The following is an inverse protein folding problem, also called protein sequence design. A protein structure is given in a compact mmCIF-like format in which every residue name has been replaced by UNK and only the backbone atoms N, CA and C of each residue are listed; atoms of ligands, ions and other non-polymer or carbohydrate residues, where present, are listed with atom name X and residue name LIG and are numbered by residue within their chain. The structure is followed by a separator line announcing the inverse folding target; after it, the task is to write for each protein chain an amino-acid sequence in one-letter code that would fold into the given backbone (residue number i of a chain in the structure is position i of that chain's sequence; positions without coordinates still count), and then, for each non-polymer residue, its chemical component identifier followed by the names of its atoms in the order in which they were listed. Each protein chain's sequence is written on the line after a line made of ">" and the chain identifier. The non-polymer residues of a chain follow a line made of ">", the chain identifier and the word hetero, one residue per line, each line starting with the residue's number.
data_IF_298676085173
#
_entry.id   IF_298676085173
#
_cell.length_a   1.000
_cell.length_b   1.000
_cell.length_c   1.000
_cell.angle_alpha   90.00
_cell.angle_beta   90.00
_cell.angle_gamma   90.00
#
_symmetry.space_group_name_H-M   'P 1'
#
loop_
_entity.id
_entity.type
_entity.pdbx_description
1 polymer ?
#
# COMPACT_ATOMS: atom_id res chain seq x y z
N UNK A 1 6.11 -30.42 25.10
CA UNK A 1 6.77 -31.18 25.93
C UNK A 1 7.16 -32.54 25.37
N UNK A 2 8.09 -32.97 25.55
CA UNK A 2 8.24 -34.59 24.83
C UNK A 2 7.87 -35.74 26.48
N UNK A 3 6.99 -36.76 25.39
CA UNK A 3 6.18 -37.31 26.34
C UNK A 3 6.63 -38.65 26.27
N UNK A 4 7.09 -39.63 27.32
CA UNK A 4 7.50 -40.68 27.18
C UNK A 4 6.17 -41.73 27.00
N UNK A 5 6.68 -42.33 26.03
CA UNK A 5 5.68 -43.51 25.60
C UNK A 5 5.42 -44.48 27.45
N UNK A 6 4.18 -44.98 27.22
CA UNK A 6 3.68 -46.15 28.11
C UNK A 6 4.88 -47.59 28.40
N UNK A 7 5.38 -47.83 27.47
CA UNK A 7 6.39 -48.75 26.93
C UNK A 7 8.05 -48.13 27.95
N UNK A 8 8.40 -47.01 27.77
CA UNK A 8 9.70 -46.27 27.97
C UNK A 8 9.33 -46.38 29.85
N UNK A 9 7.76 -45.72 30.30
CA UNK A 9 7.51 -45.93 31.99
C UNK A 9 8.16 -47.30 32.02
N UNK A 10 7.47 -48.18 31.30
CA UNK A 10 6.87 -50.30 32.03
C UNK A 10 8.82 -50.53 32.05
N UNK A 11 9.38 -49.81 30.95
CA UNK A 11 11.10 -50.34 31.27
C UNK A 11 11.66 -49.51 32.42
N UNK A 12 11.51 -48.34 32.55
CA UNK A 12 12.28 -47.66 33.95
C UNK A 12 11.74 -48.25 34.81
N UNK A 13 10.29 -48.94 35.09
CA UNK A 13 10.07 -48.87 36.27
C UNK A 13 10.27 -50.68 36.96
N UNK A 14 10.44 -51.15 35.91
CA UNK A 14 11.34 -52.74 35.47
C UNK A 14 12.30 -52.37 36.36
N UNK A 15 13.35 -51.13 35.73
CA UNK A 15 14.71 -51.17 35.95
C UNK A 15 14.94 -50.89 37.43
N UNK A 16 13.84 -49.92 38.03
CA UNK A 16 14.13 -49.63 39.37
C UNK A 16 13.48 -51.05 40.37
N UNK A 17 13.13 -51.91 40.34
CA UNK A 17 12.21 -52.87 40.56
C UNK A 17 13.56 -54.23 40.88
N UNK A 18 14.06 -54.11 39.58
CA UNK A 18 15.62 -54.82 39.40
C UNK A 18 16.41 -54.38 40.19
N UNK A 19 16.70 -53.04 40.43
CA UNK A 19 17.41 -52.60 41.32
C UNK A 19 17.35 -52.80 42.71
N UNK A 20 16.16 -52.54 43.31
CA UNK A 20 15.93 -52.58 44.67
C UNK A 20 16.00 -54.25 44.56
N UNK A 21 15.75 -55.26 43.73
CA UNK A 21 15.96 -56.59 44.10
C UNK A 21 17.82 -56.95 44.30
N UNK A 22 18.43 -56.15 44.12
CA UNK A 22 20.02 -56.20 44.18
C UNK A 22 20.52 -56.56 42.64
N UNK A 23 19.76 -56.96 41.64
CA UNK A 23 19.86 -57.62 40.19
C UNK A 23 20.12 -56.34 39.45
N UNK A 24 21.73 -56.41 39.92
CA UNK A 24 22.21 -55.25 38.99
C UNK A 24 22.47 -55.41 37.53
N UNK A 25 22.89 -56.30 36.75
CA UNK A 25 23.19 -57.12 35.63
C UNK A 25 22.20 -56.66 35.17
N UNK A 26 21.02 -57.16 35.22
CA UNK A 26 19.51 -57.30 34.81
C UNK A 26 19.00 -55.88 34.57
N UNK A 27 19.03 -55.20 35.28
CA UNK A 27 18.70 -53.45 35.73
C UNK A 27 19.28 -52.98 34.74
N UNK A 28 20.85 -53.16 34.71
CA UNK A 28 21.94 -52.48 33.98
C UNK A 28 21.24 -52.97 32.08
N UNK A 29 21.08 -54.05 31.87
CA UNK A 29 20.31 -54.76 30.26
C UNK A 29 19.31 -53.56 29.98
N UNK A 30 18.25 -53.45 31.01
CA UNK A 30 16.78 -52.98 30.84
C UNK A 30 17.16 -51.39 30.72
N UNK A 31 18.21 -50.51 31.61
CA UNK A 31 18.77 -49.15 31.61
C UNK A 31 19.47 -49.21 29.70
N UNK A 32 20.00 -49.73 29.62
CA UNK A 32 20.59 -49.39 27.84
C UNK A 32 19.41 -49.51 26.90
N UNK A 33 17.99 -50.54 26.89
CA UNK A 33 17.43 -50.84 25.92
C UNK A 33 16.27 -49.78 26.65
N UNK A 34 15.93 -49.07 27.97
CA UNK A 34 15.28 -48.14 27.79
C UNK A 34 15.66 -46.23 27.32
N UNK A 35 17.10 -46.64 27.65
CA UNK A 35 18.04 -45.51 26.60
C UNK A 35 18.26 -45.26 25.39
N UNK A 36 17.99 -46.45 24.67
CA UNK A 36 18.06 -46.51 23.43
C UNK A 36 16.62 -46.39 22.87
N UNK A 37 15.51 -46.73 23.42
CA UNK A 37 13.80 -46.46 23.02
C UNK A 37 13.98 -45.14 23.41
N UNK A 38 14.21 -44.23 24.82
CA UNK A 38 13.87 -42.74 24.74
C UNK A 38 14.46 -42.10 23.81
N UNK A 39 15.80 -42.08 23.40
CA UNK A 39 16.74 -41.38 22.66
C UNK A 39 15.45 -41.47 20.73
N UNK A 40 15.36 -43.09 20.14
CA UNK A 40 14.20 -43.11 19.16
C UNK A 40 13.30 -42.04 19.55
N UNK A 41 12.46 -42.28 20.72
CA UNK A 41 11.46 -41.17 20.96
C UNK A 41 11.37 -39.89 21.02
N UNK A 42 12.66 -39.32 21.75
CA UNK A 42 13.27 -37.97 21.44
C UNK A 42 13.06 -37.65 19.77
N UNK A 43 14.26 -38.26 19.29
CA UNK A 43 14.06 -37.70 17.64
C UNK A 43 13.05 -38.30 17.01
N UNK A 44 12.22 -38.65 16.98
CA UNK A 44 10.92 -38.73 16.40
C UNK A 44 10.19 -37.41 17.00
N UNK A 45 10.08 -37.38 18.04
CA UNK A 45 9.36 -36.33 18.48
C UNK A 45 9.56 -34.53 18.42
N UNK A 46 11.52 -34.19 18.23
CA UNK A 46 12.04 -33.54 17.83
C UNK A 46 11.55 -33.37 15.98
N UNK A 47 11.63 -34.35 15.62
CA UNK A 47 11.54 -34.71 13.57
C UNK A 47 10.40 -33.69 13.78
N UNK A 48 8.69 -34.30 14.63
CA UNK A 48 7.70 -33.90 14.37
C UNK A 48 7.37 -32.14 14.39
N UNK A 49 8.30 -32.17 15.41
CA UNK A 49 7.73 -30.59 16.18
C UNK A 49 9.11 -29.79 14.94
N UNK A 50 9.84 -30.08 14.35
CA UNK A 50 10.38 -29.30 13.03
C UNK A 50 9.47 -29.12 12.07
N UNK A 51 8.87 -30.50 11.81
CA UNK A 51 7.74 -30.58 10.52
C UNK A 51 7.06 -29.08 11.24
N UNK A 52 6.39 -29.60 11.54
CA UNK A 52 5.01 -28.25 12.54
C UNK A 52 5.55 -26.94 12.32
N UNK A 53 7.02 -26.58 12.88
CA UNK A 53 7.43 -25.08 13.01
C UNK A 53 7.41 -24.97 11.41
N UNK A 54 7.96 -25.61 10.52
CA UNK A 54 8.17 -25.18 8.79
C UNK A 54 6.71 -25.56 8.04
N UNK A 55 6.22 -25.59 8.40
CA UNK A 55 4.57 -25.47 8.13
C UNK A 55 4.20 -24.43 8.36
N UNK A 56 4.11 -24.15 9.75
CA UNK A 56 4.04 -23.21 10.19
C UNK A 56 4.59 -21.15 9.86
N UNK A 57 5.93 -21.56 9.83
CA UNK A 57 6.74 -20.77 8.85
C UNK A 57 5.90 -20.59 7.57
N UNK A 58 6.47 -21.36 6.97
CA UNK A 58 5.53 -21.54 5.47
C UNK A 58 4.44 -21.13 5.33
N UNK A 59 3.35 -21.30 6.31
CA UNK A 59 1.93 -20.46 5.90
C UNK A 59 2.07 -19.03 6.62
N UNK A 60 2.87 -18.27 7.52
CA UNK A 60 3.50 -17.01 7.51
C UNK A 60 3.91 -16.66 6.47
N UNK A 61 4.90 -16.98 5.80
CA UNK A 61 5.62 -16.25 4.59
C UNK A 61 4.38 -16.13 3.36
N UNK A 62 4.01 -17.47 3.38
CA UNK A 62 2.70 -17.36 1.96
C UNK A 62 1.62 -16.02 2.81
N UNK A 63 1.31 -15.90 4.03
CA UNK A 63 0.39 -14.55 4.45
C UNK A 63 1.49 -13.40 3.95
N UNK A 64 2.31 -13.24 4.44
CA UNK A 64 3.10 -11.93 4.40
C UNK A 64 3.52 -11.68 2.79
N UNK A 65 3.94 -13.11 1.94
CA UNK A 65 3.48 -11.95 0.21
C UNK A 65 2.26 -11.57 -0.43
N UNK A 66 1.27 -12.43 -0.18
CA UNK A 66 0.15 -12.10 0.02
C UNK A 66 -0.53 -10.83 0.44
N UNK A 67 0.00 -10.50 1.53
CA UNK A 67 -0.20 -9.07 2.18
C UNK A 67 0.41 -7.94 1.09
N UNK A 68 1.88 -8.35 0.87
CA UNK A 68 3.00 -7.73 0.05
C UNK A 68 2.64 -7.10 -0.95
N UNK A 69 2.08 -8.24 -1.74
CA UNK A 69 1.16 -8.10 -3.64
C UNK A 69 -0.01 -7.33 -3.23
N UNK A 70 -1.10 -7.44 -2.06
CA UNK A 70 -2.24 -6.09 -2.05
C UNK A 70 -1.59 -4.96 -1.71
N UNK A 71 -0.46 -4.51 -0.96
CA UNK A 71 -0.40 -3.26 -0.72
C UNK A 71 0.61 -2.62 -2.00
N UNK A 72 1.39 -3.38 -2.50
CA UNK A 72 1.56 -2.81 -4.14
C UNK A 72 0.50 -2.69 -4.98
N UNK A 73 0.18 -3.81 -5.23
CA UNK A 73 -1.29 -3.06 -6.01
C UNK A 73 -1.94 -2.17 -5.65
N UNK A 74 -2.25 -1.82 -4.38
CA UNK A 74 -2.99 -0.36 -3.52
C UNK A 74 -2.01 0.67 -3.99
N UNK A 75 -0.60 0.73 -4.41
CA UNK A 75 0.02 1.83 -4.60
C UNK A 75 0.17 2.23 -6.03
N UNK A 76 -0.05 1.17 -6.21
CA UNK A 76 -0.02 1.53 -8.17
C UNK A 76 -1.24 1.97 -8.28
N UNK A 77 -2.47 1.58 -8.02
CA UNK A 77 -3.60 2.05 -8.09
C UNK A 77 -3.90 3.39 -7.57
N UNK A 78 -3.19 4.16 -6.58
CA UNK A 78 -3.53 5.39 -5.87
C UNK A 78 -2.73 6.05 -6.45
N UNK A 79 -1.24 5.79 -6.99
CA UNK A 79 -0.56 6.50 -7.90
C UNK A 79 -1.33 6.67 -9.01
N UNK A 80 -2.00 5.77 -10.11
CA UNK A 80 -3.06 5.63 -11.56
C UNK A 80 -3.97 6.70 -11.11
N UNK A 81 -4.32 6.52 -10.08
CA UNK A 81 -5.86 7.56 -9.59
C UNK A 81 -5.23 9.18 -9.36
N UNK A 82 -4.28 9.54 -8.99
CA UNK A 82 -3.71 10.40 -8.41
C UNK A 82 -3.31 11.07 -9.33
N UNK A 83 -2.79 10.62 -10.95
CA UNK A 83 -2.05 10.99 -11.99
C UNK A 83 -3.08 11.43 -12.82
N UNK A 84 -4.41 10.37 -12.56
CA UNK A 84 -5.83 10.82 -13.24
C UNK A 84 -6.18 11.98 -12.74
N UNK A 85 -6.29 12.57 -11.66
CA UNK A 85 -6.61 13.83 -10.77
C UNK A 85 -6.22 14.99 -11.25
N UNK A 86 -4.36 14.70 -11.29
CA UNK A 86 -3.83 15.48 -11.64
C UNK A 86 -3.89 16.11 -13.18
N UNK A 87 -4.54 15.34 -14.41
CA UNK A 87 -4.60 15.75 -15.81
C UNK A 87 -5.94 16.19 -15.60
N UNK A 88 -6.82 15.49 -15.11
CA UNK A 88 -8.51 16.32 -14.94
C UNK A 88 -8.37 17.92 -14.72
N UNK A 89 -7.21 17.86 -13.46
CA UNK A 89 -7.20 19.37 -12.55
C UNK A 89 -6.41 20.28 -13.37
N UNK A 90 -5.63 19.60 -14.22
CA UNK A 90 -4.48 20.41 -15.76
C UNK A 90 -5.80 20.94 -16.62
N UNK A 91 -6.93 20.49 -17.19
CA UNK A 91 -7.51 20.43 -18.63
C UNK A 91 -8.53 21.78 -17.64
N UNK A 92 -9.06 21.01 -16.60
CA UNK A 92 -9.98 22.46 -15.92
C UNK A 92 -9.09 23.53 -15.69
N UNK A 93 -7.66 23.85 -15.47
CA UNK A 93 -7.50 24.58 -15.40
C UNK A 93 -6.86 25.44 -17.04
N UNK A 94 -6.97 24.74 -17.91
CA UNK A 94 -6.23 24.99 -19.30
C UNK A 94 -7.89 25.63 -19.71
N UNK A 95 -8.97 25.01 -19.68
CA UNK A 95 -10.18 25.27 -20.18
C UNK A 95 -10.43 26.71 -19.62
N UNK A 96 -10.21 26.72 -18.65
CA UNK A 96 -10.29 28.62 -17.45
C UNK A 96 -9.42 29.29 -18.59
N UNK A 97 -8.38 28.61 -18.51
CA UNK A 97 -7.05 29.59 -19.12
C UNK A 97 -8.26 29.97 -20.68
N UNK A 98 -8.20 29.17 -21.57
CA UNK A 98 -8.95 29.71 -23.10
C UNK A 98 -10.42 30.28 -22.72
N UNK A 99 -11.09 30.24 -21.58
CA UNK A 99 -12.01 30.91 -21.29
C UNK A 99 -11.75 32.43 -20.96
N UNK A 100 -10.75 32.65 -20.52
CA UNK A 100 -10.70 33.96 -19.84
C UNK A 100 -10.13 35.02 -21.09
N UNK A 101 -9.17 33.74 -21.95
CA UNK A 101 -8.72 34.80 -22.88
C UNK A 101 -9.45 34.95 -23.97
N UNK A 102 -10.68 34.12 -24.24
CA UNK A 102 -11.19 34.72 -24.88
C UNK A 102 -12.45 35.74 -24.74
N UNK A 103 -12.77 35.67 -23.87
CA UNK A 103 -13.52 37.44 -23.18
C UNK A 103 -12.53 38.48 -23.25
N UNK A 104 -11.37 38.29 -22.95
CA UNK A 104 -10.18 39.49 -22.66
C UNK A 104 -10.69 39.50 -24.56
N UNK A 105 -10.15 39.04 -25.77
CA UNK A 105 -9.32 39.25 -26.94
C UNK A 105 -11.39 39.92 -27.25
N UNK A 106 -12.58 39.08 -27.15
CA UNK A 106 -13.95 39.77 -26.87
C UNK A 106 -13.69 41.03 -26.78
N UNK A 107 -13.48 41.29 -25.60
CA UNK A 107 -14.08 42.77 -25.07
C UNK A 107 -12.60 43.56 -25.52
N UNK A 108 -11.39 43.45 -26.12
CA UNK A 108 -10.95 44.26 -27.17
C UNK A 108 -11.28 44.18 -28.35
N UNK A 109 -12.16 43.60 -28.68
CA UNK A 109 -12.73 44.03 -30.39
C UNK A 109 -13.51 44.26 -30.24
N UNK A 110 -14.69 44.53 -28.97
CA UNK A 110 -15.59 45.49 -28.46
C UNK A 110 -15.23 46.71 -28.62
N UNK A 111 -13.97 47.06 -27.30
CA UNK A 111 -13.71 48.44 -27.61
C UNK A 111 -12.70 48.84 -29.07
N UNK A 112 -12.00 48.06 -29.78
CA UNK A 112 -11.68 48.94 -31.04
C UNK A 112 -12.91 48.94 -31.57
N UNK A 113 -13.90 48.61 -31.81
CA UNK A 113 -15.25 48.51 -32.65
C UNK A 113 -16.05 50.03 -31.98
N UNK A 114 -15.87 50.19 -30.83
CA UNK A 114 -16.60 50.80 -30.15
C UNK A 114 -15.57 52.22 -30.44
N UNK A 115 -14.60 52.16 -30.38
CA UNK A 115 -13.30 53.57 -30.70
C UNK A 115 -13.61 53.95 -32.52
N UNK A 116 -13.33 53.15 -33.55
CA UNK A 116 -13.98 53.20 -34.24
C UNK A 116 -14.94 54.19 -35.04
N UNK A 117 -16.33 53.49 -34.49
CA UNK A 117 -17.47 53.82 -34.04
C UNK A 117 -17.57 55.33 -34.02
N UNK A 118 -16.37 56.06 -32.65
CA UNK A 118 -16.53 57.40 -32.17
C UNK A 118 -15.85 57.75 -33.14
N UNK A 119 -14.58 57.61 -33.61
CA UNK A 119 -13.84 58.29 -34.58
C UNK A 119 -14.80 58.34 -35.62
N UNK A 120 -15.46 57.19 -36.18
CA UNK A 120 -16.37 57.75 -37.82
C UNK A 120 -17.29 58.93 -37.03
N UNK A 121 -17.46 58.69 -36.00
CA UNK A 121 -18.76 60.08 -36.11
C UNK A 121 -17.87 61.25 -35.36
N UNK A 122 -16.45 61.43 -35.00
CA UNK A 122 -15.77 62.74 -35.37
C UNK A 122 -16.00 63.33 -36.53
N UNK A 123 -16.91 64.71 -36.69
CA UNK A 123 -17.37 64.62 -38.02
C UNK A 123 -16.25 66.09 -37.81
N UNK A 124 -14.80 66.82 -37.85
CA UNK A 124 -13.98 67.72 -37.39
C UNK A 124 -14.62 69.14 -38.28
N UNK A 125 -15.25 68.81 -39.22
CA UNK A 125 -16.52 70.11 -39.55
C UNK A 125 -17.35 70.61 -38.47
N UNK A 126 -17.77 70.17 -37.48
CA UNK A 126 -18.80 70.67 -36.24
C UNK A 126 -18.00 71.49 -35.69
N UNK A 127 -16.81 71.19 -35.17
CA UNK A 127 -16.32 71.82 -33.68
C UNK A 127 -15.65 73.22 -34.40
N UNK A 128 -15.73 73.76 -35.56
CA UNK A 128 -15.78 75.17 -36.31
C UNK A 128 -16.84 75.53 -36.10
N UNK A 129 -18.30 75.12 -36.51
CA UNK A 129 -19.41 76.33 -36.38
C UNK A 129 -19.74 76.87 -34.80
N UNK A 130 -18.67 76.57 -33.68
CA UNK A 130 -19.35 77.09 -32.77
C UNK A 130 -18.80 78.37 -32.33
N UNK A 131 -18.09 79.16 -33.08
CA UNK A 131 -16.90 80.19 -32.47
C UNK A 131 -17.77 81.30 -33.61
N UNK A 132 -18.67 81.39 -33.97
CA UNK A 132 -19.25 82.99 -35.35
C UNK A 132 -20.47 83.28 -35.17
N UNK A 133 -21.33 83.49 -34.10
CA UNK A 133 -22.65 83.84 -33.49
C UNK A 133 -22.60 84.40 -32.16
N UNK A 134 -21.73 85.58 -32.24
CA UNK A 134 -21.54 86.07 -30.25
C UNK A 134 -20.98 87.67 -31.14
N UNK A 135 -21.99 88.28 -31.92
CA UNK A 135 -21.54 89.74 -32.33
C UNK A 135 -22.60 90.26 -33.11
N UNK A 136 -23.01 91.74 -32.55
CA UNK A 136 -24.10 92.52 -33.17
C UNK A 136 -25.61 92.73 -32.55
N UNK A 137 -25.65 93.57 -32.02
CA UNK A 137 -26.19 94.97 -31.84
C UNK A 137 -27.33 95.29 -31.61
#
# INVERSE_FOLDING_TARGET
>A
RFKKSPELLSLISTQKNLARQKEYREAHKIQIEAQELEQKERERYYEDRQKRIEMHEAKIIQAQEREMESLRKKIIAGENEQKKERALKLERMFQRYQNAKADIEGQQRKDKNSLKRGQANFNPNLSQMSRASGRSQ
#
